data_IF_324491173594
#
_entry.id   IF_324491173594
#
_cell.length_a   1.000
_cell.length_b   1.000
_cell.length_c   1.000
_cell.angle_alpha   90.00
_cell.angle_beta   90.00
_cell.angle_gamma   90.00
#
_symmetry.space_group_name_H-M   'P 1'
#
loop_
_entity.id
_entity.type
_entity.pdbx_description
1 polymer ?
#
# COMPACT_ATOMS: atom_id res chain seq x y z
N UNK A 1 -17.90 -21.13 20.90
CA UNK A 1 -16.71 -20.92 20.55
C UNK A 1 -16.14 -21.00 19.22
N UNK A 2 -15.41 -19.40 19.17
CA UNK A 2 -15.06 -18.46 17.63
C UNK A 2 -14.14 -19.59 17.07
N UNK A 3 -13.94 -19.97 15.86
CA UNK A 3 -13.23 -20.54 15.31
C UNK A 3 -11.78 -19.53 14.37
N UNK A 4 -10.68 -19.04 15.79
CA UNK A 4 -9.43 -18.49 15.46
C UNK A 4 -9.17 -18.60 13.92
N UNK A 5 -9.34 -17.44 12.89
CA UNK A 5 -8.98 -17.67 12.14
C UNK A 5 -7.16 -17.71 11.76
N UNK A 6 -6.60 -18.85 11.28
CA UNK A 6 -5.54 -19.29 11.06
C UNK A 6 -4.95 -18.09 10.19
N UNK A 7 -3.89 -17.41 10.76
CA UNK A 7 -2.75 -16.44 10.35
C UNK A 7 -2.01 -17.72 9.12
N UNK A 8 -1.20 -16.63 8.35
CA UNK A 8 -0.68 -17.29 6.77
C UNK A 8 0.53 -17.82 7.55
N UNK A 9 1.03 -16.95 9.00
CA UNK A 9 2.64 -17.82 9.45
C UNK A 9 1.69 -18.92 9.68
N UNK A 10 0.80 -19.57 10.80
CA UNK A 10 0.03 -20.53 11.14
C UNK A 10 0.17 -22.07 9.81
N UNK A 11 -0.58 -21.09 8.56
CA UNK A 11 -0.55 -22.05 7.70
C UNK A 11 0.56 -22.23 6.99
N UNK A 12 1.52 -21.64 7.28
CA UNK A 12 2.89 -22.06 6.55
C UNK A 12 4.02 -22.91 7.42
N UNK A 13 3.22 -23.27 8.76
CA UNK A 13 3.72 -23.94 10.27
C UNK A 13 3.15 -25.71 10.08
N UNK A 14 1.89 -25.50 9.42
CA UNK A 14 1.29 -27.27 8.87
C UNK A 14 1.31 -27.69 7.71
N UNK A 15 2.56 -26.74 6.98
CA UNK A 15 3.06 -27.02 5.48
C UNK A 15 4.62 -27.51 5.48
N UNK A 16 4.74 -29.05 5.05
CA UNK A 16 5.84 -29.37 4.76
C UNK A 16 7.15 -28.84 5.12
N UNK A 17 8.17 -29.95 5.58
CA UNK A 17 9.80 -30.05 5.90
C UNK A 17 9.81 -28.34 5.00
N UNK A 18 10.16 -28.64 3.59
CA UNK A 18 10.20 -27.25 2.84
C UNK A 18 10.35 -25.76 2.88
N UNK A 19 8.75 -25.48 3.31
CA UNK A 19 8.23 -24.54 4.12
C UNK A 19 8.30 -23.61 4.94
N UNK A 20 8.33 -24.84 6.14
CA UNK A 20 9.31 -24.64 7.70
C UNK A 20 10.69 -23.88 7.42
N UNK A 21 11.46 -24.65 6.99
CA UNK A 21 13.20 -23.99 6.49
C UNK A 21 13.33 -22.68 5.71
N UNK A 22 12.28 -22.76 4.57
CA UNK A 22 11.94 -21.48 4.13
C UNK A 22 11.77 -20.45 4.98
N UNK A 23 10.58 -20.10 5.71
CA UNK A 23 10.06 -19.68 7.20
C UNK A 23 10.83 -19.10 7.56
N UNK A 24 11.87 -20.21 8.09
CA UNK A 24 13.09 -19.68 8.96
C UNK A 24 14.33 -18.94 8.97
N UNK A 25 14.41 -19.27 6.92
CA UNK A 25 15.51 -18.56 6.59
C UNK A 25 15.24 -16.92 6.66
N UNK A 26 13.84 -16.63 6.06
CA UNK A 26 13.08 -15.77 5.82
C UNK A 26 13.38 -14.35 6.89
N UNK A 27 13.13 -15.57 7.88
CA UNK A 27 13.45 -14.60 9.40
C UNK A 27 14.64 -14.23 9.94
N UNK A 28 15.72 -15.21 9.09
CA UNK A 28 17.03 -14.71 9.64
C UNK A 28 17.09 -13.69 8.73
N UNK A 29 16.95 -13.61 7.52
CA UNK A 29 17.10 -12.60 6.93
C UNK A 29 16.63 -11.00 6.97
N UNK A 30 15.63 -11.15 7.60
CA UNK A 30 15.00 -9.59 8.37
C UNK A 30 15.76 -9.78 9.88
N UNK A 31 16.50 -10.09 10.58
CA UNK A 31 16.94 -9.93 11.41
C UNK A 31 18.30 -9.24 11.14
N UNK A 32 18.61 -10.05 10.03
CA UNK A 32 20.31 -9.47 9.20
C UNK A 32 20.35 -8.20 8.77
N UNK A 33 19.17 -8.03 8.18
CA UNK A 33 18.37 -6.56 7.83
C UNK A 33 18.22 -5.13 8.93
N UNK A 34 18.37 -5.78 10.18
CA UNK A 34 17.75 -5.07 11.33
C UNK A 34 16.57 -4.06 11.39
N UNK A 35 15.61 -5.38 10.88
CA UNK A 35 13.96 -5.18 10.63
C UNK A 35 13.68 -5.76 12.20
N UNK A 36 12.65 -4.78 13.14
CA UNK A 36 12.39 -5.97 14.76
C UNK A 36 11.37 -6.89 14.29
N UNK A 37 11.30 -7.89 14.37
CA UNK A 37 10.34 -9.38 14.71
C UNK A 37 8.89 -8.94 15.47
N UNK A 38 7.92 -9.13 14.83
CA UNK A 38 6.42 -9.21 15.77
C UNK A 38 6.97 -10.11 17.01
N UNK A 39 5.46 -10.24 18.53
CA UNK A 39 5.92 -11.30 19.00
C UNK A 39 5.69 -12.72 18.71
N UNK A 40 5.12 -12.40 17.07
CA UNK A 40 4.13 -13.89 16.87
C UNK A 40 5.61 -14.39 15.81
N UNK A 41 6.14 -13.67 15.27
CA UNK A 41 7.59 -14.15 14.69
C UNK A 41 8.60 -14.55 15.18
N UNK A 42 8.73 -13.79 16.29
CA UNK A 42 9.71 -14.59 17.26
C UNK A 42 9.39 -15.86 17.97
N UNK A 43 8.02 -15.92 18.55
CA UNK A 43 7.54 -17.41 18.91
C UNK A 43 7.96 -18.56 17.50
N UNK A 44 7.51 -17.94 16.38
CA UNK A 44 7.54 -18.86 14.90
C UNK A 44 9.01 -19.28 15.01
N UNK A 45 9.77 -18.20 15.24
CA UNK A 45 11.25 -18.61 15.18
C UNK A 45 11.97 -19.58 16.11
N UNK A 46 11.79 -19.16 17.23
CA UNK A 46 12.39 -20.12 18.50
C UNK A 46 11.43 -21.54 18.10
N UNK A 47 10.06 -21.68 18.00
CA UNK A 47 9.69 -22.86 17.85
C UNK A 47 10.53 -23.83 16.26
N UNK A 48 10.57 -23.29 15.35
CA UNK A 48 11.36 -23.53 14.39
C UNK A 48 13.04 -24.03 14.06
N UNK A 49 13.24 -23.11 15.00
CA UNK A 49 14.58 -22.99 15.62
C UNK A 49 14.83 -24.68 16.43
N UNK A 50 13.83 -24.70 17.18
CA UNK A 50 13.93 -25.89 18.13
C UNK A 50 13.55 -27.14 16.98
N UNK A 51 12.52 -27.20 16.19
CA UNK A 51 12.30 -28.47 15.07
C UNK A 51 13.34 -28.63 14.61
N UNK A 52 14.15 -27.86 14.33
CA UNK A 52 14.97 -27.65 12.78
C UNK A 52 16.37 -28.49 13.73
N UNK A 53 16.75 -27.33 14.62
CA UNK A 53 17.76 -28.30 15.62
C UNK A 53 17.37 -30.20 16.13
N UNK A 54 16.16 -30.26 16.39
CA UNK A 54 16.09 -31.47 17.19
C UNK A 54 16.22 -32.27 15.73
N UNK A 55 16.07 -31.60 14.55
CA UNK A 55 16.11 -32.71 13.37
C UNK A 55 17.58 -32.63 12.69
N UNK A 56 18.67 -31.52 13.24
CA UNK A 56 19.94 -32.04 12.73
C UNK A 56 20.60 -32.52 13.77
N UNK A 57 20.05 -33.40 14.96
CA UNK A 57 20.41 -33.98 15.79
C UNK A 57 20.28 -35.52 15.38
N UNK A 58 21.52 -36.53 14.28
CA UNK A 58 21.38 -37.49 14.41
C UNK A 58 20.45 -38.19 13.37
N UNK A 59 21.28 -37.79 12.02
CA UNK A 59 21.29 -38.20 10.68
C UNK A 59 21.88 -37.37 9.40
N UNK A 60 23.21 -37.95 9.46
CA UNK A 60 23.61 -37.73 8.51
C UNK A 60 22.87 -37.94 6.71
N UNK A 61 22.48 -37.52 5.54
CA UNK A 61 21.80 -37.53 4.78
C UNK A 61 22.96 -39.13 4.00
N UNK A 62 21.85 -40.03 4.01
CA UNK A 62 22.45 -41.34 3.43
C UNK A 62 23.04 -40.88 2.38
N UNK A 63 24.19 -41.12 2.32
CA UNK A 63 25.23 -40.68 0.75
C UNK A 63 24.60 -41.63 -0.40
N UNK A 64 23.27 -42.62 -0.25
CA UNK A 64 22.94 -43.31 -1.37
C UNK A 64 21.48 -43.20 -1.17
N UNK A 65 20.16 -42.61 -1.97
CA UNK A 65 19.19 -42.48 -2.00
C UNK A 65 18.78 -43.90 -2.55
N UNK A 66 17.92 -44.65 -2.21
CA UNK A 66 17.96 -46.16 -2.52
C UNK A 66 16.59 -46.46 -3.64
N UNK A 67 16.00 -45.13 -3.99
CA UNK A 67 14.65 -44.94 -5.42
C UNK A 67 13.99 -43.91 -5.28
N UNK A 68 13.36 -44.02 -6.58
CA UNK A 68 12.90 -42.81 -7.50
C UNK A 68 11.72 -42.06 -6.64
N UNK A 69 11.41 -42.48 -5.46
CA UNK A 69 10.35 -41.81 -4.83
C UNK A 69 10.94 -41.06 -3.69
N UNK A 70 11.94 -41.77 -3.48
CA UNK A 70 13.00 -40.89 -2.07
C UNK A 70 13.68 -39.94 -2.93
N UNK A 71 14.18 -40.02 -3.87
CA UNK A 71 15.26 -38.99 -5.04
C UNK A 71 14.10 -37.73 -5.21
N UNK A 72 12.74 -38.15 -5.25
CA UNK A 72 11.85 -37.38 -5.92
C UNK A 72 11.28 -36.23 -4.50
N UNK A 73 11.00 -36.93 -2.95
CA UNK A 73 11.17 -36.27 -2.22
C UNK A 73 12.03 -35.58 -1.70
N UNK A 74 13.44 -36.48 -1.62
CA UNK A 74 14.57 -35.33 -1.58
C UNK A 74 14.62 -33.97 -2.33
N UNK A 75 14.75 -34.29 -3.70
CA UNK A 75 14.10 -33.06 -4.52
C UNK A 75 13.10 -32.00 -4.56
N UNK A 76 12.12 -32.53 -3.67
CA UNK A 76 10.75 -31.77 -4.12
C UNK A 76 10.14 -31.52 -5.51
N UNK A 77 10.05 -32.66 -5.87
CA UNK A 77 9.91 -32.68 -7.26
C UNK A 77 8.74 -33.88 -7.40
N UNK A 78 8.06 -33.75 -8.64
CA UNK A 78 7.54 -35.16 -8.86
C UNK A 78 8.36 -36.32 -9.78
N UNK A 79 8.12 -37.88 -9.49
CA UNK A 79 8.71 -38.87 -10.00
C UNK A 79 8.63 -38.57 -11.37
N UNK A 80 7.75 -38.59 -12.13
CA UNK A 80 7.74 -37.70 -13.42
C UNK A 80 8.97 -37.25 -13.99
N UNK A 81 8.80 -35.98 -13.00
CA UNK A 81 10.03 -34.92 -13.03
C UNK A 81 11.59 -35.62 -13.02
N UNK A 82 12.00 -36.50 -12.24
CA UNK A 82 13.58 -36.80 -12.08
C UNK A 82 13.43 -37.81 -12.51
N UNK A 83 12.35 -38.82 -13.31
CA UNK A 83 12.57 -39.86 -14.71
C UNK A 83 12.75 -38.88 -15.75
N UNK A 84 12.24 -37.67 -16.21
CA UNK A 84 12.78 -37.06 -17.44
C UNK A 84 14.04 -36.27 -16.95
N UNK A 85 14.43 -35.87 -16.32
CA UNK A 85 15.66 -35.73 -15.76
C UNK A 85 16.86 -36.60 -15.80
N UNK A 86 16.28 -37.84 -15.95
CA UNK A 86 17.45 -39.02 -15.85
C UNK A 86 17.62 -39.40 -17.59
N UNK A 87 16.56 -39.22 -18.11
CA UNK A 87 16.34 -39.33 -19.54
C UNK A 87 17.25 -38.25 -20.11
N UNK A 88 16.97 -36.95 -19.85
CA UNK A 88 18.11 -35.97 -20.31
C UNK A 88 19.44 -36.12 -20.06
N UNK A 89 19.89 -36.76 -19.22
CA UNK A 89 21.19 -37.02 -18.60
C UNK A 89 21.28 -36.02 -17.18
N UNK A 90 20.31 -35.47 -16.91
CA UNK A 90 20.77 -34.01 -15.96
C UNK A 90 20.90 -34.79 -14.80
N UNK A 91 20.41 -36.43 -14.28
CA UNK A 91 20.50 -37.19 -12.74
C UNK A 91 21.12 -38.05 -13.20
N UNK A 92 22.08 -38.82 -12.55
CA UNK A 92 22.72 -40.33 -13.00
C UNK A 92 22.05 -40.92 -12.02
N UNK A 93 21.73 -42.10 -12.39
CA UNK A 93 21.11 -43.05 -11.42
C UNK A 93 22.49 -44.16 -11.47
N UNK A 94 23.17 -44.83 -10.43
CA UNK A 94 23.84 -45.92 -10.15
C UNK A 94 23.49 -47.35 -10.72
N UNK A 95 24.52 -48.50 -11.46
CA UNK A 95 23.79 -49.55 -12.11
C UNK A 95 22.81 -50.57 -11.24
N UNK A 96 22.91 -50.33 -9.69
CA UNK A 96 22.03 -51.00 -8.34
C UNK A 96 20.48 -50.12 -8.20
N UNK A 97 20.42 -49.28 -9.22
CA UNK A 97 19.54 -48.27 -9.09
C UNK A 97 19.35 -46.94 -8.08
N UNK A 98 20.14 -46.76 -7.22
CA UNK A 98 20.42 -45.93 -6.22
C UNK A 98 20.75 -44.46 -7.09
N UNK A 99 20.92 -43.60 -6.30
CA UNK A 99 21.29 -42.11 -6.40
C UNK A 99 22.04 -41.59 -5.44
N UNK A 100 22.96 -41.09 -6.34
CA UNK A 100 24.12 -40.23 -5.67
C UNK A 100 23.41 -38.95 -4.94
N UNK A 101 23.38 -38.37 -3.67
CA UNK A 101 23.18 -37.08 -2.70
C UNK A 101 23.74 -35.74 -3.37
N UNK A 102 25.20 -36.32 -3.72
CA UNK A 102 26.08 -35.07 -4.57
C UNK A 102 25.10 -34.49 -5.50
N UNK A 103 25.28 -35.78 -6.76
CA UNK A 103 24.32 -35.49 -8.02
C UNK A 103 23.24 -34.80 -8.13
N UNK A 104 22.29 -34.86 -6.94
CA UNK A 104 21.25 -34.80 -6.96
C UNK A 104 20.86 -32.66 -6.44
N UNK A 105 21.90 -33.03 -5.58
CA UNK A 105 22.46 -31.28 -4.97
C UNK A 105 22.96 -30.94 -6.58
N UNK A 106 23.44 -31.00 -7.28
CA UNK A 106 23.91 -30.51 -8.35
C UNK A 106 22.86 -30.40 -9.13
N UNK A 107 21.97 -30.94 -9.35
CA UNK A 107 20.67 -30.68 -9.86
C UNK A 107 19.73 -29.56 -9.70
N UNK A 108 19.63 -29.59 -7.78
CA UNK A 108 19.18 -28.75 -7.14
C UNK A 108 19.61 -27.12 -7.24
N UNK A 109 21.13 -27.32 -7.87
CA UNK A 109 21.88 -25.76 -7.76
C UNK A 109 21.53 -25.44 -9.30
N UNK A 110 21.44 -26.59 -10.06
CA UNK A 110 21.59 -26.02 -11.25
C UNK A 110 20.24 -25.62 -12.37
N UNK A 111 18.96 -26.74 -11.60
CA UNK A 111 17.81 -26.75 -12.52
C UNK A 111 16.99 -25.17 -11.49
N UNK A 112 16.86 -24.42 -10.34
CA UNK A 112 16.21 -24.09 -10.02
C UNK A 112 16.14 -22.21 -10.56
N UNK A 113 17.18 -22.23 -11.81
CA UNK A 113 16.81 -21.02 -12.26
C UNK A 113 15.93 -20.67 -13.34
N UNK A 114 15.42 -21.47 -14.17
CA UNK A 114 14.33 -22.04 -15.41
C UNK A 114 12.76 -21.53 -15.39
N UNK A 115 12.60 -20.85 -14.53
CA UNK A 115 11.19 -20.92 -13.88
C UNK A 115 10.48 -19.44 -14.13
N UNK A 116 10.74 -18.54 -15.27
CA UNK A 116 9.95 -17.36 -15.31
C UNK A 116 10.00 -16.82 -16.70
N UNK A 117 8.57 -17.48 -17.29
CA UNK A 117 7.93 -17.17 -18.45
C UNK A 117 7.81 -15.72 -18.27
N UNK A 118 7.83 -15.04 -19.04
CA UNK A 118 7.14 -13.43 -19.34
C UNK A 118 7.90 -12.41 -18.70
N UNK A 119 9.55 -12.06 -17.91
CA UNK A 119 9.73 -11.18 -17.62
C UNK A 119 10.53 -10.45 -18.88
N UNK A 120 10.68 -8.84 -18.97
CA UNK A 120 11.00 -8.19 -19.84
C UNK A 120 12.49 -8.37 -18.71
N UNK A 121 13.46 -8.46 -19.42
CA UNK A 121 14.75 -8.30 -18.88
C UNK A 121 14.86 -7.27 -17.45
N UNK A 122 15.64 -8.05 -16.10
CA UNK A 122 15.94 -7.77 -14.99
C UNK A 122 16.30 -6.56 -14.87
N UNK A 123 17.15 -5.86 -15.71
CA UNK A 123 17.15 -4.22 -15.98
C UNK A 123 16.21 -4.01 -16.60
N UNK A 124 15.62 -3.81 -17.41
CA UNK A 124 14.38 -2.64 -18.09
C UNK A 124 13.51 -3.11 -17.02
N UNK A 125 13.23 -3.64 -16.08
CA UNK A 125 12.31 -3.96 -14.91
C UNK A 125 12.69 -2.88 -13.70
N UNK A 126 14.40 -2.94 -13.12
CA UNK A 126 15.13 -1.97 -12.71
C UNK A 126 14.79 -0.79 -12.88
N UNK A 127 14.72 -0.43 -14.35
CA UNK A 127 15.14 0.70 -14.87
C UNK A 127 13.99 1.69 -14.70
N UNK A 128 12.53 0.79 -15.22
CA UNK A 128 11.36 0.79 -14.73
C UNK A 128 10.75 1.69 -13.49
N UNK A 129 11.54 0.68 -13.03
CA UNK A 129 11.16 1.35 -11.05
C UNK A 129 11.78 2.37 -10.70
N UNK A 130 13.33 2.42 -11.17
CA UNK A 130 13.87 3.72 -10.64
C UNK A 130 13.52 5.00 -11.60
N UNK A 131 12.80 4.63 -12.42
CA UNK A 131 11.70 6.29 -13.29
C UNK A 131 10.95 6.78 -12.68
N UNK A 132 10.09 5.33 -12.09
CA UNK A 132 8.80 5.73 -11.40
C UNK A 132 9.23 6.68 -10.21
N UNK A 133 9.93 6.09 -8.95
CA UNK A 133 10.60 6.70 -8.07
C UNK A 133 11.17 7.77 -8.43
N UNK A 134 12.06 8.06 -9.52
CA UNK A 134 12.11 9.57 -9.60
C UNK A 134 11.18 10.65 -10.10
N UNK A 135 10.03 10.11 -10.90
CA UNK A 135 8.82 10.91 -11.30
C UNK A 135 7.97 10.72 -9.93
N UNK A 136 7.83 10.31 -8.93
CA UNK A 136 6.93 10.60 -7.70
C UNK A 136 8.18 11.75 -6.89
N UNK A 137 9.68 11.59 -7.04
CA UNK A 137 10.12 12.22 -6.10
C UNK A 137 9.99 13.83 -6.58
N UNK A 138 10.03 13.66 -8.05
CA UNK A 138 9.98 15.21 -9.10
C UNK A 138 8.53 15.55 -8.34
N UNK A 139 7.52 14.99 -8.64
CA UNK A 139 6.09 15.17 -8.16
C UNK A 139 6.02 16.19 -6.48
N UNK A 140 6.99 15.18 -6.29
CA UNK A 140 6.69 15.72 -4.13
C UNK A 140 7.73 16.87 -4.31
N UNK A 141 8.51 17.32 -4.53
CA UNK A 141 9.39 18.01 -5.09
C UNK A 141 8.69 19.52 -5.62
N UNK A 142 8.14 19.12 -6.62
CA UNK A 142 7.21 20.23 -7.15
C UNK A 142 6.26 20.97 -5.86
N UNK A 143 5.23 19.90 -5.24
CA UNK A 143 4.38 19.46 -4.30
C UNK A 143 4.76 20.49 -3.19
N UNK A 144 6.02 20.65 -2.28
CA UNK A 144 6.55 21.27 -1.84
C UNK A 144 7.28 22.68 -2.16
N UNK A 145 7.74 23.08 -3.01
CA UNK A 145 7.91 24.38 -3.69
C UNK A 145 6.60 25.43 -3.51
N UNK A 146 5.49 24.49 -4.19
CA UNK A 146 4.35 24.96 -4.03
C UNK A 146 3.70 25.48 -2.85
N UNK A 147 3.96 24.64 -2.33
CA UNK A 147 3.61 24.75 -0.41
C UNK A 147 4.32 25.89 0.32
N UNK A 148 5.42 26.02 -0.19
CA UNK A 148 6.83 26.81 0.27
C UNK A 148 6.36 28.32 -0.02
N UNK A 149 6.04 28.30 -1.66
CA UNK A 149 5.38 29.73 -2.18
C UNK A 149 4.23 30.06 -1.44
N UNK A 150 3.55 29.51 -1.17
CA UNK A 150 2.17 29.70 -0.53
C UNK A 150 1.07 29.86 -1.77
N UNK A 151 1.62 29.03 -2.58
CA UNK A 151 0.54 28.61 -3.56
C UNK A 151 -0.79 28.01 -3.70
N UNK A 152 -0.68 26.94 -2.33
CA UNK A 152 -1.22 26.18 -2.18
C UNK A 152 -2.15 26.28 -0.25
N UNK A 153 -3.22 26.74 -0.02
CA UNK A 153 -3.93 26.67 0.87
C UNK A 153 -4.29 25.15 1.61
N UNK A 154 -4.15 25.47 2.49
CA UNK A 154 -4.42 24.16 3.30
C UNK A 154 -6.10 23.97 3.57
N UNK A 155 -6.50 23.00 3.56
CA UNK A 155 -7.78 22.20 3.36
C UNK A 155 -8.29 22.84 4.39
N UNK A 156 -8.64 22.51 5.60
CA UNK A 156 -9.23 23.30 6.56
C UNK A 156 -9.51 24.84 6.66
N UNK A 157 -8.44 26.03 6.18
CA UNK A 157 -8.32 26.50 6.06
C UNK A 157 -9.82 27.28 4.97
N UNK A 158 -9.60 26.51 3.96
CA UNK A 158 -10.71 26.44 3.16
C UNK A 158 -12.42 26.21 3.52
N UNK A 159 -12.70 25.43 4.42
CA UNK A 159 -13.55 24.54 5.17
C UNK A 159 -14.14 25.62 5.99
N UNK A 160 -12.98 26.22 7.05
CA UNK A 160 -13.09 27.37 8.09
C UNK A 160 -13.32 28.77 7.15
N UNK A 161 -13.06 29.19 5.80
CA UNK A 161 -13.62 30.20 5.29
C UNK A 161 -14.82 30.28 4.61
N UNK A 162 -14.80 29.13 4.24
CA UNK A 162 -16.17 29.08 3.86
C UNK A 162 -17.34 28.59 5.00
N UNK A 163 -17.34 28.38 5.85
CA UNK A 163 -17.92 28.07 7.09
C UNK A 163 -18.12 29.54 7.60
N UNK A 164 -17.14 30.40 7.49
CA UNK A 164 -17.26 31.67 8.34
C UNK A 164 -18.11 32.29 7.25
N UNK A 165 -18.16 32.23 6.08
CA UNK A 165 -19.00 33.12 4.54
C UNK A 165 -20.29 32.12 5.21
N UNK A 166 -20.43 31.34 4.82
CA UNK A 166 -21.80 30.76 4.96
C UNK A 166 -22.72 30.80 6.57
N UNK A 167 -22.14 31.15 7.48
CA UNK A 167 -22.64 31.88 8.91
C UNK A 167 -22.87 33.32 8.68
N UNK A 168 -21.79 34.07 8.01
CA UNK A 168 -22.11 35.70 7.58
C UNK A 168 -23.77 36.02 7.02
N UNK A 169 -23.51 34.82 5.97
CA UNK A 169 -24.76 34.94 5.02
C UNK A 169 -26.19 34.29 5.68
N UNK A 170 -25.81 33.36 6.74
CA UNK A 170 -27.29 32.92 7.32
C UNK A 170 -27.75 33.95 8.69
N UNK A 171 -27.00 35.13 9.18
CA UNK A 171 -27.18 35.65 9.97
C UNK A 171 -26.99 37.08 8.87
N UNK A 172 -27.04 37.47 7.21
CA UNK A 172 -27.94 38.45 6.80
C UNK A 172 -29.29 37.96 6.78
N UNK A 173 -29.51 37.05 6.22
CA UNK A 173 -30.65 36.34 6.16
C UNK A 173 -31.89 36.64 6.85
N UNK A 174 -31.60 36.29 8.32
CA UNK A 174 -31.87 36.41 9.51
C UNK A 174 -32.20 38.06 9.58
N UNK A 175 -31.20 38.76 9.66
CA UNK A 175 -31.24 39.72 9.92
C UNK A 175 -32.57 41.05 8.57
N UNK A 176 -32.42 40.38 7.38
CA UNK A 176 -33.30 40.93 6.12
C UNK A 176 -34.62 40.57 6.64
N UNK A 177 -34.73 39.33 7.72
CA UNK A 177 -36.42 38.81 7.92
C UNK A 177 -36.79 39.89 8.87
N UNK A 178 -36.22 40.21 9.93
CA UNK A 178 -36.24 41.33 10.43
C UNK A 178 -36.35 43.04 10.36
N UNK A 179 -35.91 43.07 9.16
CA UNK A 179 -35.49 44.36 8.64
C UNK A 179 -36.59 44.95 7.76
N UNK A 180 -37.39 43.92 6.82
CA UNK A 180 -38.19 44.03 5.79
C UNK A 180 -39.07 44.63 5.97
N UNK A 181 -39.95 43.78 6.76
CA UNK A 181 -41.43 44.58 7.59
C UNK A 181 -41.96 45.70 7.52
N UNK A 182 -40.87 46.42 8.48
CA UNK A 182 -41.32 48.11 8.48
C UNK A 182 -40.66 48.39 7.24
N UNK A 183 -40.04 48.56 6.38
CA UNK A 183 -39.44 49.13 5.25
C UNK A 183 -40.78 48.59 3.85
N UNK A 184 -41.41 47.50 4.25
CA UNK A 184 -42.37 47.05 3.33
C UNK A 184 -44.04 47.92 3.44
N UNK A 185 -44.20 48.13 4.67
CA UNK A 185 -45.41 49.04 4.90
C UNK A 185 -45.55 50.27 4.39
N UNK A 186 -47.00 50.29 4.42
CA UNK A 186 -47.37 51.53 2.80
C UNK A 186 -47.13 51.25 1.56
N UNK A 187 -46.05 50.44 1.44
CA UNK A 187 -45.61 50.61 -0.48
C UNK A 187 -46.45 49.07 -0.99
N UNK A 188 -46.16 50.25 -1.97
CA UNK A 188 -47.12 48.82 -3.66
C UNK A 188 -46.09 47.82 -3.81
N UNK A 189 -46.79 46.97 -4.41
CA UNK A 189 -46.50 45.37 -4.45
C UNK A 189 -44.76 45.96 -5.46
N UNK A 190 -44.74 46.76 -6.56
CA UNK A 190 -43.47 47.13 -7.19
C UNK A 190 -42.66 47.64 -6.36
N UNK A 191 -42.80 49.01 -5.57
CA UNK A 191 -42.10 49.30 -4.61
C UNK A 191 -41.26 48.28 -3.75
N UNK A 192 -42.60 47.31 -3.37
CA UNK A 192 -41.92 46.43 -2.37
C UNK A 192 -40.58 45.26 -2.81
N UNK A 193 -40.88 45.08 -4.61
CA UNK A 193 -40.41 44.48 -5.12
C UNK A 193 -38.86 44.48 -5.44
N UNK A 194 -38.60 45.77 -5.48
CA UNK A 194 -37.74 46.78 -5.84
C UNK A 194 -36.90 46.73 -4.42
N UNK A 195 -37.18 46.89 -3.77
CA UNK A 195 -36.67 47.24 -2.30
C UNK A 195 -36.07 45.67 -1.82
N UNK A 196 -36.90 44.86 -2.07
CA UNK A 196 -36.46 43.73 -1.75
C UNK A 196 -35.00 43.27 -3.13
N UNK A 197 -35.28 43.56 -4.04
CA UNK A 197 -33.93 43.18 -5.63
C UNK A 197 -32.79 43.88 -4.74
N UNK A 198 -32.83 45.19 -3.83
CA UNK A 198 -31.78 45.81 -3.59
C UNK A 198 -31.08 45.21 -2.30
N UNK A 199 -31.99 45.08 -1.24
CA UNK A 199 -31.57 44.31 -0.29
C UNK A 199 -30.71 42.68 -0.31
N UNK A 200 -31.55 42.05 -1.64
CA UNK A 200 -30.72 40.80 -1.87
C UNK A 200 -29.30 41.07 -2.42
N UNK A 201 -29.15 42.11 -3.30
CA UNK A 201 -28.10 42.16 -4.00
C UNK A 201 -27.06 42.99 -3.37
N UNK A 202 -27.74 43.58 -2.43
CA UNK A 202 -26.10 44.54 -1.22
C UNK A 202 -25.57 42.99 -0.27
N UNK A 203 -26.71 41.88 0.09
CA UNK A 203 -26.26 40.67 0.58
C UNK A 203 -25.25 40.04 -0.37
N UNK A 204 -25.71 39.97 -1.70
CA UNK A 204 -25.24 39.35 -2.63
C UNK A 204 -23.66 39.23 -2.87
N UNK A 205 -23.54 41.06 -2.68
CA UNK A 205 -22.31 41.72 -3.59
C UNK A 205 -21.40 42.01 -2.12
N UNK A 206 -21.62 41.93 -0.78
CA UNK A 206 -21.19 41.93 -0.03
C UNK A 206 -20.56 39.86 0.21
N UNK A 207 -20.78 38.68 0.04
CA UNK A 207 -20.35 37.50 -0.25
C UNK A 207 -19.85 37.42 -1.45
N UNK A 208 -19.75 38.34 -2.33
CA UNK A 208 -19.32 37.91 -3.96
C UNK A 208 -17.81 38.43 -3.11
N UNK A 209 -18.02 39.48 -2.94
CA UNK A 209 -16.52 40.72 -2.36
C UNK A 209 -16.02 41.34 -3.58
N UNK A 210 -17.39 41.67 -4.45
CA UNK A 210 -17.38 43.08 -5.36
C UNK A 210 -17.91 43.90 -4.05
N UNK A 211 -16.69 44.94 -4.70
CA UNK A 211 -16.64 46.15 -3.69
C UNK A 211 -17.54 46.74 -4.73
N UNK A 212 -19.08 47.14 -3.83
CA UNK A 212 -20.01 47.87 -4.51
C UNK A 212 -19.21 49.14 -4.13
N UNK A 213 -18.82 50.11 -5.10
CA UNK A 213 -18.22 51.39 -5.26
C UNK A 213 -19.82 51.97 -5.44
N UNK A 214 -20.52 52.47 -4.25
CA UNK A 214 -21.14 53.89 -4.42
C UNK A 214 -20.69 54.56 -5.64
N UNK A 215 -21.69 55.05 -6.09
CA UNK A 215 -21.69 56.45 -7.13
C UNK A 215 -21.13 57.53 -6.63
N UNK A 216 -20.62 58.01 -5.05
CA UNK A 216 -20.18 59.12 -4.12
C UNK A 216 -19.06 58.54 -3.55
N UNK A 217 -18.24 57.61 -4.17
CA UNK A 217 -16.54 57.15 -4.21
C UNK A 217 -16.10 57.39 -2.76
N UNK A 218 -17.26 57.12 -1.32
CA UNK A 218 -16.69 56.65 -0.20
C UNK A 218 -16.22 54.89 0.01
N UNK A 219 -14.70 54.83 -0.18
CA UNK A 219 -14.47 53.81 0.43
C UNK A 219 -14.92 53.73 2.06
N UNK A 220 -15.75 53.00 2.00
CA UNK A 220 -15.78 52.55 3.85
C UNK A 220 -14.26 51.66 4.05
N UNK A 221 -13.36 51.72 4.82
CA UNK A 221 -12.12 50.83 5.39
C UNK A 221 -12.86 49.90 6.00
N UNK A 222 -12.18 48.80 6.08
CA UNK A 222 -12.62 47.41 6.51
C UNK A 222 -11.26 47.80 7.92
N UNK A 223 -12.22 47.63 9.45
CA UNK A 223 -11.30 47.43 10.69
C UNK A 223 -10.51 45.68 9.87
#
# INVERSE_FOLDING_TARGET
MTKRKKTKLDKALEKGQGAKVKLYSDLLQMIAKGEKLSPTQLRAFSLLGRELEKMSGDSDPPELIASFDDAAEYCGVSKRTISHHLKMGHIRQNADGTFETSVLDDYLKSGRHRGKKGSATNEEQTTRAKLRKLLADARRSEIITKQLLGVLIHRNDVDTKWAQRTAALCSGLELLENRLPPLLEGKTKRKMSEIIKKEVWTLRSVYSGERVEDKKGRKVNKP
#
